data_IF_721493405714
#
_entry.id   IF_721493405714
#
_cell.length_a   1.000
_cell.length_b   1.000
_cell.length_c   1.000
_cell.angle_alpha   90.00
_cell.angle_beta   90.00
_cell.angle_gamma   90.00
#
_symmetry.space_group_name_H-M   'P 1'
#
loop_
_entity.id
_entity.type
_entity.pdbx_description
1 polymer ?
#
# COMPACT_ATOMS: atom_id res chain seq x y z
N UNK A 1 -14.08 3.16 15.44
CA UNK A 1 -14.15 3.19 14.36
C UNK A 1 -13.47 1.54 13.71
N UNK A 2 -14.07 1.28 12.80
CA UNK A 2 -13.52 0.04 12.21
C UNK A 2 -12.95 0.18 10.59
N UNK A 3 -11.80 -0.60 10.23
CA UNK A 3 -10.81 -0.11 9.33
C UNK A 3 -10.73 -1.67 8.74
N UNK A 4 -11.28 -2.19 7.58
CA UNK A 4 -11.08 -3.80 7.07
C UNK A 4 -10.53 -3.91 6.34
N UNK A 5 -9.56 -4.46 6.03
CA UNK A 5 -8.70 -5.20 4.67
C UNK A 5 -8.93 -5.68 4.06
N UNK A 6 -7.82 -6.88 3.30
CA UNK A 6 -7.99 -8.68 2.86
C UNK A 6 -8.07 -9.27 3.88
N UNK A 7 -7.71 -9.18 5.39
CA UNK A 7 -7.96 -10.12 6.13
C UNK A 7 -9.00 -10.45 6.43
N UNK A 8 -10.25 -9.53 6.44
CA UNK A 8 -12.04 -9.87 5.94
C UNK A 8 -12.17 -10.46 5.11
N UNK A 9 -11.80 -9.89 4.14
CA UNK A 9 -12.31 -10.51 2.58
C UNK A 9 -13.21 -9.17 2.32
N UNK A 10 -13.13 -7.79 2.83
CA UNK A 10 -14.26 -6.65 3.01
C UNK A 10 -13.49 -6.05 1.30
N UNK A 11 -11.89 -6.23 1.23
CA UNK A 11 -11.11 -5.98 0.15
C UNK A 11 -11.26 -7.48 -0.59
N UNK A 12 -10.64 -7.11 -2.12
CA UNK A 12 -9.89 -8.07 -2.93
C UNK A 12 -9.23 -7.84 -3.99
N UNK A 13 -8.85 -8.97 -5.13
CA UNK A 13 -8.61 -8.21 -6.60
C UNK A 13 -9.49 -9.24 -6.99
N UNK A 14 -9.80 -8.26 -8.40
CA UNK A 14 -11.27 -8.80 -9.27
C UNK A 14 -10.27 -10.01 -9.99
N UNK A 15 -10.58 -11.23 -10.91
CA UNK A 15 -10.05 -12.18 -11.54
C UNK A 15 -8.95 -11.23 -12.82
N UNK A 16 -8.02 -12.01 -12.98
CA UNK A 16 -7.01 -11.47 -13.95
C UNK A 16 -7.58 -11.24 -15.11
N UNK A 17 -7.39 -10.43 -15.85
CA UNK A 17 -7.42 -10.93 -17.20
C UNK A 17 -6.73 -11.01 -18.10
N UNK A 18 -6.85 -12.10 -19.41
CA UNK A 18 -6.13 -12.98 -20.11
C UNK A 18 -4.79 -12.30 -20.68
N UNK A 19 -4.27 -11.51 -20.42
CA UNK A 19 -2.86 -11.04 -21.17
C UNK A 19 -2.40 -10.69 -19.74
N UNK A 20 -2.52 -10.93 -18.61
CA UNK A 20 -1.49 -11.08 -16.78
C UNK A 20 -0.91 -12.74 -17.07
N UNK A 21 0.23 -12.55 -17.40
CA UNK A 21 1.43 -13.43 -17.59
C UNK A 21 1.06 -14.26 -16.25
N UNK A 22 1.24 -15.85 -16.16
CA UNK A 22 1.01 -16.83 -15.03
C UNK A 22 2.11 -15.96 -13.99
N UNK A 23 3.28 -15.69 -14.17
CA UNK A 23 4.61 -15.49 -13.32
C UNK A 23 3.95 -13.62 -12.48
N UNK A 24 3.43 -12.96 -13.21
CA UNK A 24 2.98 -12.29 -12.82
C UNK A 24 1.86 -12.02 -11.89
N UNK A 25 0.86 -13.14 -12.91
CA UNK A 25 -0.46 -13.56 -11.26
C UNK A 25 0.31 -14.07 -9.87
N UNK A 26 1.28 -14.67 -10.02
CA UNK A 26 1.55 -15.61 -8.70
C UNK A 26 2.56 -14.40 -7.69
N UNK A 27 3.08 -13.48 -8.53
CA UNK A 27 3.51 -12.29 -7.93
C UNK A 27 2.40 -11.39 -7.67
N UNK A 28 1.69 -11.20 -7.73
CA UNK A 28 0.43 -10.32 -7.11
C UNK A 28 -0.21 -11.09 -6.01
N UNK A 29 -0.42 -12.24 -6.47
CA UNK A 29 -1.43 -13.48 -5.18
C UNK A 29 -0.08 -13.59 -4.23
N UNK A 30 1.05 -13.92 -4.09
CA UNK A 30 1.72 -13.85 -2.74
C UNK A 30 1.81 -12.41 -2.18
N UNK A 31 2.01 -11.70 -3.04
CA UNK A 31 2.01 -10.24 -2.08
C UNK A 31 0.31 -10.05 -1.39
N UNK A 32 -0.66 -10.09 -2.14
CA UNK A 32 -1.84 -10.47 -1.58
C UNK A 32 -1.63 -11.01 0.18
N UNK A 33 -1.51 -12.16 -0.39
CA UNK A 33 -1.26 -13.03 1.06
C UNK A 33 -0.35 -12.21 2.02
N UNK A 34 0.78 -11.55 1.85
CA UNK A 34 1.49 -11.12 2.98
C UNK A 34 1.01 -10.07 3.50
N UNK A 35 0.28 -9.34 2.55
CA UNK A 35 -0.68 -7.86 2.80
C UNK A 35 -1.77 -8.57 4.07
N UNK A 36 -2.75 -9.80 3.23
CA UNK A 36 -3.67 -10.16 4.21
C UNK A 36 -2.92 -10.51 5.20
N UNK A 37 -1.94 -11.32 5.85
CA UNK A 37 -1.63 -12.08 7.08
C UNK A 37 -1.06 -10.98 7.73
N UNK A 38 -0.49 -9.41 7.50
CA UNK A 38 -0.25 -8.56 8.22
C UNK A 38 1.39 -8.60 8.47
N UNK A 39 2.01 -9.36 7.58
CA UNK A 39 3.67 -10.10 7.19
C UNK A 39 4.11 -8.54 6.62
N UNK A 40 3.06 -7.87 5.51
CA UNK A 40 3.77 -6.58 4.78
C UNK A 40 3.07 -5.42 4.91
N UNK A 41 3.46 -4.50 5.25
CA UNK A 41 2.59 -3.69 5.83
C UNK A 41 2.92 -1.93 4.49
N UNK A 42 1.66 -2.13 3.73
CA UNK A 42 1.99 -0.72 2.38
C UNK A 42 3.00 0.54 2.76
N UNK A 43 2.67 0.93 3.70
CA UNK A 43 3.08 2.28 4.47
C UNK A 43 3.79 2.27 5.52
N UNK A 44 5.02 1.16 5.17
CA UNK A 44 6.01 1.07 6.15
C UNK A 44 7.40 1.97 5.65
N UNK A 45 7.76 2.81 6.43
CA UNK A 45 9.20 3.26 6.21
C UNK A 45 10.55 2.71 6.06
N UNK A 46 11.30 3.64 5.03
CA UNK A 46 11.33 4.97 4.78
C UNK A 46 10.83 4.86 3.65
N UNK A 47 9.88 6.33 3.98
CA UNK A 47 8.66 7.12 2.89
C UNK A 47 9.64 8.42 2.91
N UNK A 48 9.61 8.86 1.41
CA UNK A 48 9.97 10.32 1.00
C UNK A 48 8.60 10.80 0.88
N UNK A 49 8.23 12.17 0.32
CA UNK A 49 7.67 12.86 -0.09
C UNK A 49 8.43 13.29 -1.95
N UNK A 50 7.33 13.48 -2.86
CA UNK A 50 7.58 14.13 -3.92
C UNK A 50 8.75 14.94 -3.99
N UNK A 51 9.02 15.80 -2.75
CA UNK A 51 10.38 16.55 -2.69
C UNK A 51 11.46 16.02 -2.14
N UNK A 52 11.31 14.82 -1.71
CA UNK A 52 12.19 13.63 -1.55
C UNK A 52 12.49 14.46 0.38
N UNK A 53 11.65 15.20 0.99
CA UNK A 53 11.76 14.84 2.50
C UNK A 53 11.11 13.46 3.13
N UNK A 54 11.51 13.00 4.16
CA UNK A 54 11.31 11.79 4.59
C UNK A 54 9.82 12.63 5.68
N UNK A 55 9.42 11.18 5.41
CA UNK A 55 7.86 11.57 6.03
C UNK A 55 7.88 10.53 6.80
N UNK A 56 8.10 9.02 6.56
CA UNK A 56 8.02 8.29 7.51
C UNK A 56 9.16 7.26 7.50
N UNK A 57 10.07 7.39 8.87
CA UNK A 57 10.98 6.80 8.93
C UNK A 57 11.55 5.43 8.96
N UNK A 58 12.34 5.11 8.63
CA UNK A 58 12.85 3.74 8.51
C UNK A 58 12.25 2.87 9.74
N UNK A 59 11.82 2.04 9.46
CA UNK A 59 11.37 0.75 10.69
C UNK A 59 9.47 1.37 11.39
N UNK A 60 9.21 2.57 11.14
CA UNK A 60 7.64 2.96 11.35
C UNK A 60 7.00 3.15 10.39
N UNK A 61 5.86 2.25 11.32
CA UNK A 61 4.64 1.89 10.27
C UNK A 61 3.59 3.19 10.42
N UNK A 62 2.79 3.38 9.62
CA UNK A 62 1.89 4.84 9.99
C UNK A 62 0.58 4.13 10.47
N UNK A 63 0.18 5.30 11.14
CA UNK A 63 -1.08 4.68 12.30
C UNK A 63 -2.09 5.10 11.22
N UNK A 64 -3.54 4.58 11.39
CA UNK A 64 -4.77 4.74 10.73
C UNK A 64 -4.79 6.13 10.78
N UNK A 65 -4.79 7.06 11.64
CA UNK A 65 -4.92 8.13 11.99
C UNK A 65 -4.17 9.27 10.53
N UNK A 66 -2.58 8.99 10.76
CA UNK A 66 -2.26 9.39 9.56
C UNK A 66 -2.23 9.18 8.32
N UNK A 67 -2.96 7.50 7.87
CA UNK A 67 -3.30 7.12 6.97
C UNK A 67 -4.47 7.84 6.02
N UNK A 68 -5.51 8.66 7.12
CA UNK A 68 -6.67 8.80 6.77
C UNK A 68 -6.42 10.67 6.70
N UNK A 69 -5.43 11.17 7.22
CA UNK A 69 -5.59 12.48 7.18
C UNK A 69 -4.15 13.13 6.45
N UNK A 70 -3.12 12.00 5.58
CA UNK A 70 -2.07 12.68 5.14
C UNK A 70 -2.13 12.97 3.68
N UNK A 71 -1.48 14.47 3.50
CA UNK A 71 -1.96 15.30 2.35
C UNK A 71 -0.64 15.71 1.51
N UNK A 72 -0.18 14.73 1.25
CA UNK A 72 1.25 14.70 0.57
C UNK A 72 1.05 13.36 -0.20
N UNK A 73 1.81 13.37 -1.43
CA UNK A 73 2.29 12.66 -2.64
C UNK A 73 3.98 12.07 -2.19
N UNK A 74 4.05 10.03 -2.72
CA UNK A 74 5.36 9.72 -1.86
C UNK A 74 5.70 9.92 -3.13
N UNK A 75 7.20 10.17 -3.30
CA UNK A 75 8.45 10.18 -4.46
C UNK A 75 8.06 9.59 -5.14
N UNK A 76 8.49 10.55 -6.91
CA UNK A 76 8.20 9.63 -7.91
C UNK A 76 6.68 9.78 -8.34
N UNK A 77 5.46 10.35 -7.70
CA UNK A 77 4.41 10.57 -7.83
C UNK A 77 4.10 12.10 -8.59
N UNK A 78 4.24 12.19 -9.81
CA UNK A 78 3.68 13.51 -10.59
C UNK A 78 2.24 14.10 -10.24
N UNK A 79 2.36 15.32 -9.66
CA UNK A 79 0.74 15.29 -9.23
C UNK A 79 0.53 16.81 -8.36
N UNK A 80 -0.43 17.13 -8.27
CA UNK A 80 -0.61 18.46 -7.60
C UNK A 80 -1.73 18.01 -6.19
N UNK A 81 -1.98 18.14 -5.11
CA UNK A 81 -3.19 18.19 -4.24
C UNK A 81 -4.24 19.40 -4.78
N UNK A 82 -5.48 19.28 -4.97
CA UNK A 82 -6.59 20.42 -4.76
C UNK A 82 -6.45 21.18 -4.04
#
# INVERSE_FOLDING_TARGET
SHWDGLETGIVDIAPFGAMVPEDVRQTVLAKKAEIASGSYTVFSGPIADQSGAEKVPAGTVMSDEELLSFNWFVQGVVGTLE
#
